data_IF_155435254365
#
_entry.id   IF_155435254365
#
_cell.length_a   1.000
_cell.length_b   1.000
_cell.length_c   1.000
_cell.angle_alpha   90.00
_cell.angle_beta   90.00
_cell.angle_gamma   90.00
#
_symmetry.space_group_name_H-M   'P 1'
#
loop_
_entity.id
_entity.type
_entity.pdbx_description
1 polymer ?
#
# COMPACT_ATOMS: atom_id res chain seq x y z
N UNK A 1 -31.77 -44.74 41.62
CA UNK A 1 -33.33 -45.84 40.66
C UNK A 1 -32.93 -44.85 39.61
N UNK A 2 -32.79 -45.68 38.51
CA UNK A 2 -32.33 -45.93 37.01
C UNK A 2 -32.56 -44.48 36.29
N UNK A 3 -32.04 -43.81 35.06
CA UNK A 3 -30.99 -43.06 34.62
C UNK A 3 -31.58 -42.07 33.07
N UNK A 4 -31.27 -41.44 33.13
CA UNK A 4 -31.17 -40.64 32.38
C UNK A 4 -31.70 -40.94 30.30
N UNK A 5 -32.02 -40.08 29.81
CA UNK A 5 -32.32 -40.67 28.71
C UNK A 5 -32.31 -39.27 27.74
N UNK A 6 -31.25 -38.77 27.17
CA UNK A 6 -31.00 -38.28 25.94
C UNK A 6 -30.94 -39.30 25.05
N UNK A 7 -31.05 -38.99 23.63
CA UNK A 7 -30.44 -39.10 22.68
C UNK A 7 -31.38 -40.81 21.71
N UNK A 8 -32.73 -39.37 20.74
CA UNK A 8 -33.17 -40.14 19.97
C UNK A 8 -32.74 -39.74 18.60
N UNK A 9 -31.71 -39.34 18.26
CA UNK A 9 -30.79 -39.22 16.97
C UNK A 9 -30.46 -40.43 16.37
N UNK A 10 -30.81 -40.68 15.19
CA UNK A 10 -30.69 -41.95 14.16
C UNK A 10 -30.05 -43.47 14.56
N UNK A 11 -30.86 -43.86 14.64
CA UNK A 11 -30.50 -45.47 14.22
C UNK A 11 -30.29 -45.73 13.20
N UNK A 12 -29.86 -45.66 11.75
CA UNK A 12 -29.53 -46.22 11.02
C UNK A 12 -30.21 -47.76 10.32
N UNK A 13 -30.98 -48.16 9.50
CA UNK A 13 -31.89 -49.24 9.69
C UNK A 13 -30.54 -50.44 9.65
N UNK A 14 -31.44 -51.13 9.97
CA UNK A 14 -30.39 -52.89 10.16
C UNK A 14 -29.37 -53.13 9.64
N UNK A 15 -27.79 -53.57 10.08
CA UNK A 15 -27.04 -54.20 9.22
C UNK A 15 -27.15 -55.30 9.12
N UNK A 16 -28.46 -55.76 9.50
CA UNK A 16 -28.23 -57.75 9.75
C UNK A 16 -29.10 -58.17 8.45
N UNK A 17 -29.57 -57.20 7.29
CA UNK A 17 -29.90 -57.76 5.99
C UNK A 17 -28.80 -57.72 4.97
N UNK A 18 -27.90 -57.32 5.26
CA UNK A 18 -26.42 -57.55 4.18
C UNK A 18 -25.73 -58.61 4.95
N UNK A 19 -25.59 -59.72 3.91
CA UNK A 19 -24.96 -60.98 4.44
C UNK A 19 -23.01 -60.11 4.30
N UNK A 20 -23.13 -59.75 5.77
CA UNK A 20 -21.74 -59.13 5.50
C UNK A 20 -20.37 -60.36 5.42
N UNK A 21 -19.97 -60.21 4.22
CA UNK A 21 -18.47 -60.63 4.07
C UNK A 21 -17.37 -59.66 3.22
N UNK A 22 -16.67 -59.14 4.25
CA UNK A 22 -15.62 -58.17 3.81
C UNK A 22 -15.19 -58.61 1.96
N UNK A 23 -15.06 -57.52 1.55
CA UNK A 23 -14.26 -57.15 0.17
C UNK A 23 -12.99 -57.85 0.03
N UNK A 24 -12.30 -58.11 1.08
CA UNK A 24 -11.00 -58.53 1.03
C UNK A 24 -11.21 -60.22 1.72
N UNK A 25 -10.48 -60.99 1.33
CA UNK A 25 -10.57 -62.23 1.71
C UNK A 25 -11.53 -63.25 1.39
N UNK A 26 -11.37 -64.72 0.33
CA UNK A 26 -12.04 -65.50 0.48
C UNK A 26 -13.26 -65.27 -0.63
N UNK A 27 -12.56 -65.17 -2.07
CA UNK A 27 -13.35 -65.07 -3.32
C UNK A 27 -13.62 -66.78 -3.75
N UNK A 28 -14.86 -66.80 -3.75
CA UNK A 28 -15.52 -68.60 -3.90
C UNK A 28 -15.21 -70.18 -3.44
N UNK A 29 -16.42 -69.56 -1.96
CA UNK A 29 -17.14 -70.92 -1.54
C UNK A 29 -18.24 -71.10 -1.77
N UNK A 30 -18.37 -71.90 -3.74
CA UNK A 30 -19.11 -72.13 -4.25
C UNK A 30 -20.19 -72.75 -3.97
N UNK A 31 -19.65 -73.59 -2.94
CA UNK A 31 -20.52 -75.09 -1.90
C UNK A 31 -21.72 -74.35 -1.31
N UNK A 32 -21.29 -73.56 -0.50
CA UNK A 32 -22.17 -72.23 0.48
C UNK A 32 -23.05 -71.24 0.31
N UNK A 33 -22.68 -71.11 -1.36
CA UNK A 33 -23.26 -69.98 -1.65
C UNK A 33 -24.78 -70.35 -1.65
N UNK A 34 -25.71 -69.46 -0.73
CA UNK A 34 -26.63 -69.37 -0.92
C UNK A 34 -27.36 -68.76 -2.59
N UNK A 35 -28.59 -69.36 -3.47
CA UNK A 35 -28.95 -69.38 -4.41
C UNK A 35 -29.34 -67.50 -4.76
N UNK A 36 -29.50 -66.77 -5.36
CA UNK A 36 -30.51 -65.41 -5.55
C UNK A 36 -31.66 -65.72 -4.93
N UNK A 37 -32.42 -64.69 -4.44
CA UNK A 37 -33.61 -64.63 -4.15
C UNK A 37 -34.49 -64.74 -5.78
N UNK A 38 -35.64 -65.82 -5.68
CA UNK A 38 -35.84 -65.77 -6.82
C UNK A 38 -36.78 -64.60 -7.11
N UNK A 39 -36.13 -63.62 -7.78
CA UNK A 39 -37.22 -62.48 -8.46
C UNK A 39 -39.15 -63.27 -8.64
N UNK A 40 -40.08 -62.84 -8.00
CA UNK A 40 -41.52 -63.06 -8.07
C UNK A 40 -41.40 -62.59 -9.83
N UNK A 41 -42.29 -63.72 -10.74
CA UNK A 41 -43.03 -62.75 -11.57
C UNK A 41 -41.65 -62.50 -12.67
N UNK A 42 -40.60 -62.79 -12.94
CA UNK A 42 -39.18 -62.53 -13.93
C UNK A 42 -40.05 -63.62 -15.31
N UNK A 43 -40.60 -64.41 -14.83
CA UNK A 43 -41.01 -64.99 -16.06
C UNK A 43 -42.46 -65.15 -16.43
N UNK A 44 -42.85 -64.04 -15.72
CA UNK A 44 -44.37 -64.04 -16.21
C UNK A 44 -44.37 -62.82 -17.33
N UNK A 45 -45.04 -63.55 -18.50
CA UNK A 45 -45.24 -62.78 -19.68
C UNK A 45 -46.89 -61.96 -19.38
N UNK A 46 -45.88 -60.87 -18.62
CA UNK A 46 -46.85 -59.47 -18.68
C UNK A 46 -46.70 -58.42 -20.22
N UNK A 47 -47.86 -58.13 -20.29
CA UNK A 47 -47.87 -57.18 -21.67
C UNK A 47 -47.26 -55.99 -21.07
N UNK A 48 -46.56 -55.25 -22.15
CA UNK A 48 -45.64 -54.21 -22.16
C UNK A 48 -46.16 -52.71 -21.46
N UNK A 49 -47.34 -52.81 -22.54
CA UNK A 49 -48.65 -51.92 -21.63
C UNK A 49 -48.95 -51.70 -20.12
N UNK A 50 -49.04 -53.32 -19.65
CA UNK A 50 -49.34 -53.14 -18.29
C UNK A 50 -48.21 -53.46 -17.46
N UNK A 51 -47.10 -53.58 -17.54
CA UNK A 51 -45.76 -53.27 -16.78
C UNK A 51 -45.35 -51.52 -17.22
N UNK A 52 -46.30 -51.25 -18.34
CA UNK A 52 -45.97 -49.07 -17.89
C UNK A 52 -46.56 -48.64 -17.33
N UNK A 53 -47.97 -49.52 -17.32
CA UNK A 53 -49.10 -48.44 -16.54
C UNK A 53 -48.83 -48.97 -15.11
N UNK A 54 -48.10 -50.11 -14.67
CA UNK A 54 -47.36 -50.64 -12.87
C UNK A 54 -46.51 -49.36 -12.61
N UNK A 55 -45.32 -49.21 -13.82
CA UNK A 55 -44.65 -48.82 -13.57
C UNK A 55 -44.64 -46.99 -13.05
N UNK A 56 -45.19 -46.51 -14.23
CA UNK A 56 -45.84 -45.08 -14.04
C UNK A 56 -46.80 -45.12 -12.37
N UNK A 57 -47.42 -45.97 -12.53
CA UNK A 57 -48.10 -45.99 -10.71
C UNK A 57 -47.02 -46.09 -9.65
N UNK A 58 -45.88 -47.20 -10.15
CA UNK A 58 -44.91 -46.51 -8.91
C UNK A 58 -44.27 -45.55 -8.76
N UNK A 59 -44.19 -45.27 -9.73
CA UNK A 59 -43.15 -43.91 -9.86
C UNK A 59 -43.70 -42.69 -9.05
N UNK A 60 -45.77 -42.69 -9.34
CA UNK A 60 -46.02 -41.51 -8.52
C UNK A 60 -46.35 -42.18 -7.11
N UNK A 61 -46.95 -43.24 -6.54
CA UNK A 61 -47.28 -43.47 -5.22
C UNK A 61 -45.76 -43.01 -4.37
N UNK A 62 -44.62 -42.96 -4.51
CA UNK A 62 -43.86 -42.03 -3.66
C UNK A 62 -43.47 -41.09 -3.81
N UNK A 63 -43.99 -40.66 -5.19
CA UNK A 63 -43.74 -38.85 -5.22
C UNK A 63 -44.06 -38.13 -4.56
N UNK A 64 -43.49 -37.60 -3.59
CA UNK A 64 -43.80 -35.99 -2.80
C UNK A 64 -44.52 -34.93 -3.21
N UNK A 65 -45.54 -34.76 -3.04
CA UNK A 65 -46.85 -33.72 -3.78
C UNK A 65 -46.34 -32.68 -4.17
N UNK A 66 -45.92 -32.22 -2.83
CA UNK A 66 -44.79 -31.07 -2.10
C UNK A 66 -43.24 -31.47 -2.08
N UNK A 67 -42.59 -30.86 -3.43
CA UNK A 67 -40.83 -31.03 -3.28
C UNK A 67 -40.51 -29.74 -2.36
N UNK A 68 -41.32 -29.24 -1.89
CA UNK A 68 -40.75 -27.45 -1.69
C UNK A 68 -41.33 -27.36 0.02
N UNK A 69 -41.89 -28.88 0.56
CA UNK A 69 -43.10 -28.34 1.95
C UNK A 69 -42.02 -28.42 3.24
N UNK A 70 -40.76 -28.92 3.07
CA UNK A 70 -39.65 -28.58 3.80
C UNK A 70 -38.81 -27.32 3.89
N UNK A 71 -38.86 -26.25 2.62
CA UNK A 71 -38.26 -24.79 2.90
C UNK A 71 -39.13 -24.22 3.63
N UNK A 72 -38.85 -23.90 5.01
CA UNK A 72 -39.06 -22.99 6.11
C UNK A 72 -39.77 -21.74 5.11
N UNK A 73 -40.88 -21.11 5.17
CA UNK A 73 -41.69 -19.96 4.25
C UNK A 73 -40.64 -19.04 4.51
N UNK A 74 -40.16 -18.62 3.57
CA UNK A 74 -39.25 -17.28 3.69
C UNK A 74 -40.29 -16.47 4.36
N UNK A 75 -39.36 -15.83 5.73
CA UNK A 75 -40.34 -14.76 6.30
C UNK A 75 -40.60 -13.51 5.52
N UNK A 76 -41.17 -12.78 5.36
CA UNK A 76 -42.23 -11.57 4.48
C UNK A 76 -41.03 -10.42 5.03
N UNK A 77 -40.65 -10.42 6.26
CA UNK A 77 -40.01 -9.49 6.92
C UNK A 77 -38.95 -9.64 6.81
N UNK A 78 -37.81 -10.66 6.15
CA UNK A 78 -36.31 -10.66 6.11
C UNK A 78 -36.51 -10.03 4.74
N UNK A 79 -35.09 -8.89 4.97
CA UNK A 79 -34.97 -8.13 3.80
C UNK A 79 -34.27 -9.12 2.92
N UNK A 80 -34.89 -9.47 1.24
CA UNK A 80 -33.92 -10.16 0.38
C UNK A 80 -32.77 -9.69 0.11
N UNK A 81 -31.78 -10.84 1.19
CA UNK A 81 -30.27 -9.96 0.44
C UNK A 81 -29.93 -10.29 -1.23
N UNK A 82 -29.97 -9.03 -1.68
CA UNK A 82 -29.75 -8.86 -3.66
C UNK A 82 -28.75 -8.29 -3.14
N UNK A 83 -27.66 -9.88 -3.16
CA UNK A 83 -26.66 -9.87 -3.76
C UNK A 83 -26.50 -9.25 -5.12
N UNK A 84 -25.52 -7.78 -5.42
CA UNK A 84 -25.11 -6.93 -6.20
C UNK A 84 -24.61 -8.05 -7.08
N UNK A 85 -24.84 -8.39 -8.75
CA UNK A 85 -24.16 -8.95 -9.34
C UNK A 85 -22.14 -8.45 -9.14
N UNK A 86 -21.14 -9.74 -9.03
CA UNK A 86 -20.42 -8.90 -8.67
C UNK A 86 -19.60 -8.49 -9.81
N UNK A 87 -18.98 -7.04 -9.82
CA UNK A 87 -18.16 -6.59 -10.94
C UNK A 87 -17.50 -7.58 -11.62
N UNK A 88 -17.27 -7.39 -13.26
CA UNK A 88 -16.23 -8.41 -14.02
C UNK A 88 -14.86 -8.08 -13.24
N UNK A 89 -13.93 -9.32 -12.93
CA UNK A 89 -12.50 -9.01 -12.86
C UNK A 89 -11.94 -7.94 -13.71
N UNK A 90 -11.68 -7.01 -13.39
CA UNK A 90 -10.40 -5.94 -13.71
C UNK A 90 -9.09 -5.99 -13.63
N UNK A 91 -8.07 -5.45 -14.72
CA UNK A 91 -6.70 -5.34 -14.18
C UNK A 91 -6.50 -3.67 -13.84
N UNK A 92 -6.69 -3.74 -12.17
CA UNK A 92 -6.57 -2.97 -11.83
C UNK A 92 -4.78 -1.83 -12.28
N UNK A 93 -5.30 -0.80 -12.86
CA UNK A 93 -3.79 -0.05 -13.19
C UNK A 93 -4.11 1.05 -11.80
N UNK A 94 -3.50 0.84 -11.10
CA UNK A 94 -2.99 2.08 -10.16
C UNK A 94 -2.34 3.55 -10.70
N UNK A 95 -2.91 4.49 -10.09
CA UNK A 95 -1.84 5.72 -10.68
C UNK A 95 -0.57 5.67 -9.94
N UNK A 96 0.32 5.82 -10.76
CA UNK A 96 1.56 6.33 -10.76
C UNK A 96 2.06 7.63 -11.04
N UNK A 97 3.07 7.53 -10.04
CA UNK A 97 3.24 8.86 -9.48
C UNK A 97 4.99 8.02 -9.57
N UNK A 98 5.96 9.01 -10.13
CA UNK A 98 7.90 8.84 -10.77
C UNK A 98 7.72 9.78 -9.48
N UNK A 99 8.84 10.01 -8.93
CA UNK A 99 10.03 10.44 -7.71
C UNK A 99 10.97 10.68 -8.31
N UNK A 100 11.92 11.53 -8.33
CA UNK A 100 13.40 11.90 -8.38
C UNK A 100 14.12 12.13 -7.14
N UNK A 101 14.96 11.48 -6.74
CA UNK A 101 16.13 12.32 -5.51
C UNK A 101 17.00 12.94 -6.52
N UNK A 102 17.19 14.29 -6.77
CA UNK A 102 18.23 15.26 -7.21
C UNK A 102 19.56 15.17 -5.78
N UNK A 103 19.24 15.84 -4.69
CA UNK A 103 20.44 16.27 -3.81
C UNK A 103 19.87 16.38 -2.24
N UNK A 104 20.37 15.28 -1.49
CA UNK A 104 20.61 15.71 0.36
C UNK A 104 21.55 17.07 0.77
N UNK A 105 21.59 17.86 1.07
CA UNK A 105 22.55 18.50 1.68
C UNK A 105 22.32 18.67 3.35
N UNK A 106 22.91 18.38 4.02
CA UNK A 106 23.61 19.19 5.23
C UNK A 106 24.30 20.39 5.80
N UNK A 107 23.86 20.79 6.83
CA UNK A 107 25.06 22.34 7.22
C UNK A 107 26.50 21.47 7.34
N UNK A 108 26.41 20.23 7.45
CA UNK A 108 27.68 19.63 7.93
C UNK A 108 28.12 18.29 7.65
N UNK A 109 28.71 17.93 6.45
CA UNK A 109 28.87 16.60 5.88
C UNK A 109 30.37 16.42 6.99
N UNK A 110 29.94 15.12 7.54
CA UNK A 110 30.83 14.51 8.11
C UNK A 110 30.86 13.06 8.34
N UNK A 111 29.75 12.27 7.79
CA UNK A 111 29.62 11.30 7.79
C UNK A 111 28.49 10.77 6.55
N UNK A 112 28.57 9.27 5.96
CA UNK A 112 27.50 8.82 5.13
C UNK A 112 26.25 8.96 5.78
N UNK A 113 25.14 9.18 4.90
CA UNK A 113 23.76 9.69 4.95
C UNK A 113 22.98 8.36 4.22
N UNK A 114 22.35 7.70 4.89
CA UNK A 114 21.12 6.75 4.14
C UNK A 114 19.72 7.11 4.22
N UNK A 115 18.98 7.13 3.05
CA UNK A 115 17.91 7.25 3.10
C UNK A 115 17.03 6.50 2.23
N UNK A 116 15.42 6.81 2.69
CA UNK A 116 14.52 5.68 2.14
C UNK A 116 13.32 6.83 2.00
N UNK A 117 12.44 6.03 0.76
CA UNK A 117 11.19 6.89 0.67
C UNK A 117 10.46 5.62 0.75
N UNK A 118 8.57 6.09 1.22
CA UNK A 118 8.11 5.26 0.96
C UNK A 118 7.27 5.76 1.45
N UNK A 119 5.77 5.08 0.74
CA UNK A 119 3.96 5.42 1.01
C UNK A 119 3.10 5.01 2.30
N UNK A 120 2.58 6.19 2.60
CA UNK A 120 1.59 5.58 3.89
C UNK A 120 0.12 6.18 3.69
N UNK A 121 -0.55 5.31 3.96
CA UNK A 121 -1.90 6.21 4.02
C UNK A 121 -2.21 6.28 5.66
N UNK A 122 -2.15 7.79 5.47
CA UNK A 122 -2.87 7.75 7.22
C UNK A 122 -4.50 7.49 7.40
N UNK A 123 -5.35 7.30 6.73
CA UNK A 123 -6.64 7.71 7.38
C UNK A 123 -6.79 5.82 7.25
N UNK A 124 -6.41 4.77 6.50
CA UNK A 124 -6.06 3.33 6.89
C UNK A 124 -4.96 2.62 7.56
N UNK A 125 -4.25 3.81 7.98
CA UNK A 125 -2.98 3.70 8.83
C UNK A 125 -1.98 2.22 8.46
N UNK A 126 -1.87 2.10 7.64
CA UNK A 126 -0.99 1.89 6.66
C UNK A 126 0.30 1.69 5.91
N UNK A 127 1.18 1.24 5.54
CA UNK A 127 2.17 1.65 4.74
C UNK A 127 1.41 0.46 3.10
N UNK A 128 1.50 1.63 2.46
CA UNK A 128 1.12 1.03 1.31
C UNK A 128 2.33 1.07 -0.49
N UNK A 129 3.61 1.33 0.20
CA UNK A 129 4.27 0.44 -0.53
C UNK A 129 5.65 -0.03 0.23
N UNK A 130 6.57 -0.92 -0.69
CA UNK A 130 7.96 -1.43 -0.19
C UNK A 130 8.83 0.18 0.00
N UNK A 131 10.14 -0.48 1.09
CA UNK A 131 11.35 0.92 0.95
C UNK A 131 11.95 1.10 -0.57
N UNK A 132 11.84 2.56 -1.09
CA UNK A 132 12.78 2.76 -1.85
C UNK A 132 14.18 3.33 -1.12
N UNK A 133 14.89 2.71 -1.33
CA UNK A 133 16.50 3.27 -0.67
C UNK A 133 17.26 3.74 -2.22
N UNK A 134 18.00 4.68 -2.12
CA UNK A 134 18.42 6.04 -2.36
C UNK A 134 19.73 6.19 -2.37
N UNK A 135 21.01 6.36 -2.59
CA UNK A 135 22.36 7.15 -2.36
C UNK A 135 22.51 8.33 -2.82
N UNK A 136 22.74 9.38 -2.50
CA UNK A 136 23.06 11.15 -2.53
C UNK A 136 24.26 11.14 -2.14
N UNK A 137 25.57 10.32 -1.72
CA UNK A 137 26.15 11.01 -0.70
C UNK A 137 27.30 10.85 -2.02
N UNK A 138 28.46 11.89 -1.74
CA UNK A 138 29.64 11.93 -2.48
C UNK A 138 30.70 10.64 -2.45
N UNK A 139 31.62 10.82 -3.48
CA UNK A 139 32.47 9.73 -3.32
C UNK A 139 33.49 9.97 -2.31
N UNK A 140 33.52 10.65 -1.98
CA UNK A 140 34.46 11.16 -0.80
C UNK A 140 33.98 10.28 0.59
N UNK A 141 32.48 10.58 1.32
CA UNK A 141 31.93 10.05 1.99
C UNK A 141 31.62 8.52 1.99
N UNK A 142 31.62 8.15 0.36
CA UNK A 142 31.54 6.66 0.17
C UNK A 142 32.94 5.66 0.78
N UNK A 143 33.38 6.48 0.15
CA UNK A 143 35.36 6.24 0.64
C UNK A 143 35.09 5.61 1.74
N UNK A 144 34.45 5.89 3.37
CA UNK A 144 35.00 6.14 4.72
C UNK A 144 34.24 4.49 4.76
N UNK A 145 33.30 3.89 3.67
CA UNK A 145 32.56 2.56 4.04
C UNK A 145 33.50 1.41 3.03
N UNK A 146 34.33 1.80 2.48
CA UNK A 146 35.67 1.03 1.53
C UNK A 146 35.53 -0.22 1.87
N UNK A 147 35.23 -0.44 3.12
CA UNK A 147 35.88 -2.01 3.58
C UNK A 147 34.69 -2.74 3.71
N UNK A 148 33.64 -2.19 3.90
CA UNK A 148 32.17 -2.88 4.06
C UNK A 148 31.42 -2.67 2.76
N UNK A 149 31.26 -2.38 2.01
CA UNK A 149 30.83 -1.67 0.39
C UNK A 149 31.40 -2.61 -0.62
N UNK A 150 30.70 -3.35 -1.07
CA UNK A 150 30.81 -4.15 -2.36
C UNK A 150 30.80 -2.56 -3.83
N UNK A 151 31.30 -2.85 -4.69
CA UNK A 151 31.17 -2.54 -5.43
C UNK A 151 29.49 -2.25 -5.97
N UNK A 152 28.76 -1.02 -6.09
CA UNK A 152 27.11 -1.51 -6.09
C UNK A 152 26.93 -1.74 -7.67
N UNK A 153 26.31 -3.01 -7.84
CA UNK A 153 25.71 -2.92 -8.79
C UNK A 153 24.44 -2.15 -9.34
N UNK A 154 24.34 -1.74 -11.31
CA UNK A 154 23.84 -0.64 -11.44
C UNK A 154 22.22 -0.79 -11.23
N UNK A 155 21.94 -2.11 -11.21
CA UNK A 155 20.00 -2.35 -10.76
C UNK A 155 19.95 -1.47 -9.01
N UNK A 156 21.34 -1.58 -7.76
CA UNK A 156 21.03 -0.50 -6.84
C UNK A 156 21.49 0.86 -6.78
N UNK A 157 21.69 1.39 -8.30
CA UNK A 157 22.42 2.80 -7.81
C UNK A 157 21.06 4.05 -8.40
N UNK A 158 19.65 3.12 -8.71
CA UNK A 158 18.35 4.01 -8.85
C UNK A 158 18.59 5.16 -7.61
N UNK A 159 18.19 6.58 -8.11
CA UNK A 159 18.09 7.62 -7.58
C UNK A 159 15.79 7.99 -8.16
N UNK A 160 15.44 7.31 -9.32
CA UNK A 160 14.42 7.67 -8.76
C UNK A 160 13.37 6.10 -8.88
N UNK A 161 11.96 6.45 -8.54
CA UNK A 161 11.05 5.58 -7.93
C UNK A 161 9.80 5.57 -8.81
N UNK A 162 8.93 4.36 -9.15
CA UNK A 162 8.09 4.44 -9.55
C UNK A 162 6.95 3.79 -8.36
N UNK A 163 5.85 4.65 -7.77
CA UNK A 163 5.40 4.66 -6.96
C UNK A 163 3.83 4.29 -7.70
N UNK A 164 2.93 2.79 -7.54
CA UNK A 164 1.73 2.52 -8.07
C UNK A 164 0.77 2.95 -7.15
N UNK A 165 -0.23 3.37 -6.95
CA UNK A 165 -1.28 3.64 -5.72
C UNK A 165 -3.18 3.02 -6.55
N UNK A 166 -3.19 1.86 -6.57
CA UNK A 166 -4.72 1.38 -6.90
C UNK A 166 -5.72 2.05 -5.99
N UNK A 167 -5.69 1.92 -4.70
CA UNK A 167 -7.00 3.14 -4.15
C UNK A 167 -6.19 4.20 -3.71
N UNK A 168 -5.87 5.38 -5.05
CA UNK A 168 -5.68 6.56 -4.23
C UNK A 168 -6.67 7.29 -3.25
N UNK A 169 -6.11 7.93 -1.66
CA UNK A 169 -6.34 8.34 -0.91
C UNK A 169 -6.18 9.98 -0.76
N UNK A 170 -7.27 10.55 -0.24
CA UNK A 170 -6.89 12.23 -0.02
C UNK A 170 -5.89 11.87 0.63
N UNK A 171 -5.17 11.20 1.74
CA UNK A 171 -4.60 10.95 3.04
C UNK A 171 -3.06 10.01 3.07
N UNK A 172 -2.68 10.57 1.60
CA UNK A 172 -1.39 9.73 0.80
C UNK A 172 -0.03 10.39 1.45
N UNK A 173 0.96 9.93 2.01
CA UNK A 173 2.27 10.78 2.41
C UNK A 173 3.46 10.04 1.57
N UNK A 174 3.97 10.97 1.38
CA UNK A 174 5.62 9.88 1.03
C UNK A 174 6.16 10.48 2.03
N UNK A 175 6.49 9.77 3.22
CA UNK A 175 7.35 9.31 4.15
C UNK A 175 9.16 9.17 4.09
N UNK A 176 9.87 9.79 4.40
CA UNK A 176 11.03 9.73 4.31
C UNK A 176 12.25 9.35 5.38
N UNK A 177 12.52 8.74 5.43
CA UNK A 177 13.51 8.22 6.44
C UNK A 177 15.15 8.25 6.68
N UNK A 178 15.89 9.11 7.17
CA UNK A 178 17.05 9.31 6.76
C UNK A 178 17.88 8.29 8.09
N UNK A 179 18.82 7.00 7.85
CA UNK A 179 19.72 7.12 9.08
C UNK A 179 21.12 7.59 8.47
N UNK A 180 21.93 7.07 9.50
CA UNK A 180 23.26 7.25 9.57
C UNK A 180 24.14 5.92 9.82
N UNK A 181 25.41 6.01 10.49
CA UNK A 181 26.30 4.56 10.81
C UNK A 181 26.12 4.60 12.13
N UNK A 182 26.19 3.74 12.87
CA UNK A 182 25.36 3.52 14.43
C UNK A 182 27.28 4.10 15.29
N UNK A 183 26.79 4.98 15.93
CA UNK A 183 27.60 5.20 16.77
C UNK A 183 27.57 5.09 17.59
N UNK A 184 28.49 5.12 19.14
CA UNK A 184 28.25 4.72 20.91
C UNK A 184 27.59 6.08 21.45
N UNK A 185 26.55 5.28 22.02
CA UNK A 185 25.95 7.47 23.01
C UNK A 185 24.32 6.59 22.31
N UNK A 186 23.47 7.76 23.14
CA UNK A 186 21.96 7.59 22.54
C UNK A 186 21.95 8.32 21.14
N UNK A 187 20.86 7.92 20.43
CA UNK A 187 20.05 8.29 18.85
C UNK A 187 20.14 10.06 18.94
N UNK A 188 19.36 10.49 20.17
CA UNK A 188 19.03 11.66 20.41
C UNK A 188 20.42 12.56 20.29
N UNK A 189 21.47 12.02 21.22
CA UNK A 189 22.91 12.95 21.21
C UNK A 189 23.48 12.85 19.66
N UNK A 190 23.81 11.34 19.32
CA UNK A 190 24.42 11.44 18.12
C UNK A 190 23.73 12.04 16.81
N UNK A 191 22.47 12.87 16.94
CA UNK A 191 22.03 13.92 15.98
C UNK A 191 22.44 15.21 16.52
N UNK A 192 22.98 15.54 17.58
CA UNK A 192 22.94 17.14 17.83
C UNK A 192 24.15 17.79 17.22
N UNK A 193 25.28 17.27 16.32
CA UNK A 193 25.76 17.41 15.94
C UNK A 193 25.13 18.43 14.74
N UNK A 194 24.27 18.16 14.05
CA UNK A 194 23.14 17.93 12.98
C UNK A 194 22.61 18.94 13.03
N UNK A 195 22.30 19.61 14.13
CA UNK A 195 21.57 20.59 14.76
C UNK A 195 22.21 22.10 15.35
N UNK A 196 23.27 21.79 15.39
CA UNK A 196 24.10 22.84 16.35
C UNK A 196 25.47 23.66 15.44
N UNK A 197 25.97 22.79 14.70
CA UNK A 197 27.14 23.02 13.91
C UNK A 197 26.95 23.58 12.42
N UNK A 198 27.64 24.63 11.70
CA UNK A 198 27.38 24.93 10.62
C UNK A 198 28.99 24.64 10.16
N UNK A 199 29.06 24.25 9.08
CA UNK A 199 30.41 24.61 8.23
C UNK A 199 30.94 26.06 8.23
N UNK A 200 30.27 27.36 7.65
CA UNK A 200 30.66 28.39 8.17
C UNK A 200 31.38 29.30 9.70
N UNK A 201 30.62 28.32 10.45
CA UNK A 201 31.34 29.28 11.95
C UNK A 201 32.74 29.19 12.26
N UNK A 202 32.55 30.41 13.07
CA UNK A 202 34.11 30.37 14.09
C UNK A 202 35.18 29.33 14.27
N UNK A 203 36.47 30.14 14.01
CA UNK A 203 37.56 28.86 14.17
C UNK A 203 37.93 28.12 14.71
N UNK A 204 37.11 28.35 16.10
CA UNK A 204 36.99 27.20 17.52
C UNK A 204 35.88 26.27 17.01
N UNK A 205 34.81 26.48 16.23
CA UNK A 205 33.87 25.15 15.73
C UNK A 205 34.86 24.45 14.32
N UNK A 206 35.79 24.99 14.09
CA UNK A 206 36.60 24.22 12.84
C UNK A 206 37.36 23.01 13.69
N UNK A 207 37.94 23.03 14.42
CA UNK A 207 38.45 21.98 15.20
C UNK A 207 37.27 21.38 15.63
N UNK A 208 36.60 21.18 16.19
CA UNK A 208 35.35 20.20 16.95
C UNK A 208 35.07 19.47 16.26
N UNK A 209 34.10 20.56 14.88
CA UNK A 209 34.15 19.77 13.62
C UNK A 209 34.90 18.57 13.34
N UNK A 210 36.32 18.69 12.98
CA UNK A 210 37.53 17.95 12.51
C UNK A 210 37.75 16.98 13.71
N UNK A 211 37.57 16.95 14.59
CA UNK A 211 37.41 16.08 15.56
C UNK A 211 36.42 15.03 15.21
N UNK A 212 34.84 15.10 15.07
CA UNK A 212 33.85 14.97 15.24
C UNK A 212 33.89 14.38 13.70
N UNK A 213 34.56 14.76 12.50
CA UNK A 213 34.57 13.87 11.61
C UNK A 213 35.67 12.85 11.39
N UNK A 214 36.65 13.26 12.22
CA UNK A 214 37.90 12.12 12.25
C UNK A 214 36.79 10.94 13.37
N UNK A 215 36.37 10.98 13.62
CA UNK A 215 35.45 10.32 15.44
C UNK A 215 34.56 9.23 14.01
N UNK A 216 33.38 9.70 13.44
CA UNK A 216 33.17 9.55 12.33
C UNK A 216 33.59 8.42 11.47
N UNK A 217 34.66 8.80 11.25
CA UNK A 217 35.67 8.02 9.99
C UNK A 217 35.77 6.64 11.09
N UNK A 218 36.64 6.45 11.95
CA UNK A 218 36.43 5.84 12.82
C UNK A 218 35.63 4.76 13.12
N UNK A 219 33.99 5.33 13.57
CA UNK A 219 33.03 4.60 13.50
C UNK A 219 32.41 4.20 12.31
N UNK A 220 32.88 4.59 10.70
CA UNK A 220 32.90 4.38 9.60
C UNK A 220 33.46 3.12 9.14
N UNK A 221 35.08 3.07 10.01
CA UNK A 221 35.81 1.64 9.64
C UNK A 221 35.60 0.50 10.38
N UNK A 222 34.73 0.98 11.72
CA UNK A 222 34.37 -0.38 12.89
C UNK A 222 33.27 -1.41 13.15
N UNK A 223 31.54 -0.01 12.21
CA UNK A 223 30.61 -0.26 12.34
C UNK A 223 29.79 0.33 11.05
N UNK A 224 30.47 0.09 10.02
CA UNK A 224 30.25 0.58 8.56
C UNK A 224 28.93 0.00 8.15
N UNK A 225 28.95 -1.54 8.62
CA UNK A 225 27.76 -2.31 8.21
C UNK A 225 26.26 -2.23 8.64
N UNK A 226 26.62 -1.09 10.03
CA UNK A 226 25.13 -1.26 11.05
C UNK A 226 24.88 0.26 11.26
N UNK A 227 23.75 0.38 10.76
CA UNK A 227 23.03 1.57 10.80
C UNK A 227 22.18 2.23 11.62
N UNK A 228 21.93 3.31 12.46
CA UNK A 228 21.00 3.63 13.45
C UNK A 228 19.71 4.97 12.50
N UNK A 229 18.46 4.51 13.01
CA UNK A 229 18.17 6.34 12.78
C UNK A 229 18.25 7.43 13.12
N UNK A 230 18.43 8.76 12.41
CA UNK A 230 18.90 9.82 12.70
C UNK A 230 17.66 11.00 12.56
N UNK A 231 16.86 10.95 11.11
CA UNK A 231 16.07 11.56 11.15
C UNK A 231 14.34 11.37 10.14
N UNK A 232 13.84 12.13 10.38
CA UNK A 232 12.59 11.41 9.31
C UNK A 232 11.65 12.67 8.83
N UNK A 233 10.88 12.72 7.65
CA UNK A 233 10.05 13.89 7.50
C UNK A 233 8.95 13.58 6.50
N UNK A 234 7.72 13.86 6.19
CA UNK A 234 7.06 13.33 5.33
C UNK A 234 6.45 14.11 4.25
N UNK A 235 6.02 14.21 3.23
CA UNK A 235 4.68 14.77 1.66
C UNK A 235 4.15 14.74 2.01
N UNK A 236 2.69 15.20 2.21
CA UNK A 236 1.39 15.13 1.62
C UNK A 236 1.11 15.18 -0.06
N UNK A 237 1.06 14.21 -0.65
CA UNK A 237 0.68 13.98 -1.77
C UNK A 237 -0.56 14.87 -2.62
N UNK A 238 -1.52 15.11 -1.81
CA UNK A 238 -2.52 15.91 -2.01
C UNK A 238 -1.86 17.84 -2.37
N UNK A 239 -1.15 17.82 -1.70
CA UNK A 239 -0.95 19.47 -1.57
C UNK A 239 -0.12 19.27 -2.95
N UNK A 240 0.42 18.30 -3.70
CA UNK A 240 0.95 18.26 -4.73
C UNK A 240 0.32 18.80 -5.78
N UNK A 241 -0.76 18.18 -5.67
CA UNK A 241 -1.72 17.56 -6.86
C UNK A 241 -2.90 18.90 -7.04
N UNK A 242 -2.96 19.22 -5.72
CA UNK A 242 -4.31 20.45 -5.55
C UNK A 242 -3.37 21.77 -5.82
N UNK A 243 -2.13 22.03 -5.48
CA UNK A 243 -1.42 23.71 -5.64
C UNK A 243 -0.67 23.98 -7.58
N UNK A 244 -1.42 22.26 -7.96
CA UNK A 244 -1.49 22.56 -9.51
C UNK A 244 -2.57 23.87 -10.38
N UNK A 245 -3.50 23.08 -9.36
CA UNK A 245 -4.87 24.39 -9.95
C UNK A 245 -5.28 26.18 -9.08
N UNK A 246 -3.95 26.50 -8.32
CA UNK A 246 -4.07 27.35 -8.05
C UNK A 246 -3.49 28.69 -8.45
N UNK A 247 -2.45 28.78 -9.19
CA UNK A 247 -2.14 29.58 -10.09
C UNK A 247 -2.20 30.52 -11.51
N UNK A 248 -3.51 29.70 -11.83
CA UNK A 248 -4.01 30.24 -13.14
C UNK A 248 -5.32 31.81 -12.64
N UNK A 249 -4.76 32.05 -11.86
CA UNK A 249 -5.76 33.63 -12.02
C UNK A 249 -5.23 34.96 -11.63
N UNK A 250 -3.67 35.07 -11.72
CA UNK A 250 -3.60 36.58 -11.48
C UNK A 250 -2.27 36.56 -12.27
N UNK A 251 -2.47 36.46 -13.67
CA UNK A 251 -1.49 36.95 -14.64
C UNK A 251 -1.71 37.31 -15.94
N UNK A 252 -2.54 38.09 -15.86
CA UNK A 252 -2.97 38.91 -17.56
C UNK A 252 -2.97 40.19 -17.19
N UNK A 253 -2.28 40.45 -17.16
CA UNK A 253 -1.49 42.45 -17.12
C UNK A 253 -0.32 42.53 -18.26
N UNK A 254 -0.39 42.96 -19.48
CA UNK A 254 -1.20 43.98 -20.03
C UNK A 254 -1.07 44.00 -21.14
N UNK A 255 -1.74 44.28 -22.72
CA UNK A 255 -1.56 45.16 -23.67
C UNK A 255 -2.84 45.14 -24.24
N UNK A 256 -2.91 46.98 -24.03
CA UNK A 256 -4.14 47.14 -24.97
C UNK A 256 -3.50 48.79 -25.30
N UNK A 257 -3.33 49.46 -26.45
CA UNK A 257 -2.84 50.77 -26.87
C UNK A 257 -3.66 51.60 -26.65
N UNK A 258 -3.42 52.78 -26.72
CA UNK A 258 -3.29 53.73 -26.26
C UNK A 258 -4.68 54.69 -27.03
N UNK A 259 -5.46 55.24 -26.32
CA UNK A 259 -6.41 56.28 -26.73
C UNK A 259 -7.26 57.41 -26.25
N UNK A 260 -7.19 58.55 -26.29
CA UNK A 260 -7.12 59.65 -25.54
C UNK A 260 -8.62 59.75 -24.45
N UNK A 261 -8.53 60.98 -23.43
CA UNK A 261 -9.69 61.68 -22.80
C UNK A 261 -10.46 61.28 -21.81
N UNK A 262 -10.22 61.97 -20.64
CA UNK A 262 -10.86 62.86 -20.11
C UNK A 262 -12.19 62.01 -19.10
N UNK A 263 -11.39 62.31 -17.52
CA UNK A 263 -12.63 62.73 -16.37
C UNK A 263 -13.01 62.07 -14.88
N UNK A 264 -12.53 62.78 -13.79
CA UNK A 264 -13.36 62.74 -12.94
C UNK A 264 -13.80 61.50 -11.52
N UNK A 265 -13.56 62.03 -10.83
CA UNK A 265 -14.17 62.10 -9.59
C UNK A 265 -14.33 60.67 -8.33
N UNK A 266 -13.96 60.51 -7.31
CA UNK A 266 -14.03 60.41 -6.41
C UNK A 266 -15.65 59.59 -6.34
N UNK A 267 -15.72 58.38 -5.52
CA UNK A 267 -16.95 57.92 -4.26
C UNK A 267 -16.19 56.77 -3.32
N UNK A 268 -16.43 57.24 -1.79
CA UNK A 268 -15.90 56.14 -1.01
C UNK A 268 -17.06 54.59 -1.14
N UNK A 269 -17.19 53.60 -0.92
CA UNK A 269 -18.03 53.02 -0.10
C UNK A 269 -17.59 51.57 0.64
N UNK A 270 -17.31 52.41 2.15
CA UNK A 270 -16.91 51.03 3.26
C UNK A 270 -18.29 50.19 3.20
N UNK A 271 -18.00 49.11 3.13
CA UNK A 271 -18.91 48.05 3.56
C UNK A 271 -18.50 46.68 4.14
N UNK A 272 -17.93 47.20 5.28
CA UNK A 272 -18.00 45.86 6.63
C UNK A 272 -19.27 45.37 6.51
N UNK A 273 -19.92 43.87 6.07
CA UNK A 273 -20.56 43.22 6.88
C UNK A 273 -20.43 41.49 6.33
N UNK A 274 -20.28 40.79 7.02
CA UNK A 274 -21.02 39.47 7.06
C UNK A 274 -21.67 39.13 5.88
N UNK A 275 -21.22 37.98 5.61
CA UNK A 275 -21.51 37.05 4.82
C UNK A 275 -20.98 35.34 4.44
N UNK A 276 -21.66 34.98 5.55
CA UNK A 276 -22.09 33.83 5.44
C UNK A 276 -20.72 32.57 4.36
N UNK A 277 -19.88 31.57 5.15
CA UNK A 277 -19.25 30.75 4.94
C UNK A 277 -20.64 30.04 4.06
N UNK A 278 -20.52 29.55 3.03
CA UNK A 278 -21.34 28.05 2.56
C UNK A 278 -20.78 26.88 3.27
N UNK A 279 -21.61 26.40 4.64
CA UNK A 279 -21.12 25.18 4.93
C UNK A 279 -22.53 24.04 3.96
N UNK A 280 -21.68 23.91 3.02
CA UNK A 280 -22.31 22.51 2.25
C UNK A 280 -21.96 21.34 2.65
N UNK A 281 -22.79 20.95 3.60
CA UNK A 281 -22.18 20.12 4.17
C UNK A 281 -23.11 18.97 2.71
N UNK A 282 -22.09 18.41 2.13
CA UNK A 282 -22.30 17.07 1.04
C UNK A 282 -22.04 15.89 1.34
N UNK A 283 -22.40 15.04 1.55
CA UNK A 283 -22.66 13.66 1.59
C UNK A 283 -21.27 12.92 1.60
N UNK A 284 -20.42 12.11 2.37
CA UNK A 284 -19.52 11.12 1.99
C UNK A 284 -20.19 10.23 0.66
N UNK A 285 -19.47 10.52 -0.56
CA UNK A 285 -19.05 10.01 -1.57
C UNK A 285 -17.47 10.22 -2.15
N UNK A 286 -17.32 9.01 -1.99
CA UNK A 286 -15.74 8.88 -2.75
C UNK A 286 -15.33 9.85 -4.16
N UNK A 287 -14.70 11.12 -3.66
CA UNK A 287 -13.95 11.89 -4.48
C UNK A 287 -12.68 11.33 -4.82
N UNK A 288 -12.99 10.68 -6.09
CA UNK A 288 -12.04 10.21 -6.47
C UNK A 288 -10.59 11.03 -6.81
N UNK A 289 -9.68 10.86 -6.01
CA UNK A 289 -8.62 11.23 -5.75
C UNK A 289 -7.69 11.50 -7.52
N UNK A 290 -7.29 12.32 -8.05
CA UNK A 290 -6.63 11.88 -9.56
C UNK A 290 -4.67 12.63 -9.63
N UNK A 291 -3.99 11.39 -8.99
CA UNK A 291 -2.55 11.31 -9.46
C UNK A 291 -2.28 10.96 -10.37
N UNK A 292 -2.57 10.95 -11.78
CA UNK A 292 -2.79 10.73 -13.17
C UNK A 292 -2.21 11.97 -14.25
N UNK A 293 -3.39 13.33 -13.44
CA UNK A 293 -2.62 13.91 -13.87
C UNK A 293 -2.67 15.80 -13.21
N UNK A 294 -1.62 15.95 -12.97
CA UNK A 294 -0.73 17.19 -12.19
C UNK A 294 0.37 17.46 -13.21
N UNK A 295 1.06 18.76 -13.03
CA UNK A 295 2.06 19.69 -13.29
C UNK A 295 3.10 18.61 -12.33
N UNK A 296 3.88 18.19 -13.11
CA UNK A 296 5.60 18.12 -12.64
C UNK A 296 5.75 19.32 -11.25
N UNK A 297 6.24 18.60 -10.19
CA UNK A 297 6.59 19.65 -8.44
C UNK A 297 7.98 19.35 -8.46
N UNK A 298 8.93 20.24 -8.65
CA UNK A 298 10.19 20.22 -7.49
C UNK A 298 10.29 20.98 -6.29
N UNK A 299 9.66 20.22 -5.44
CA UNK A 299 10.28 20.45 -4.20
C UNK A 299 11.05 20.50 -2.92
N UNK A 300 11.67 21.61 -2.48
CA UNK A 300 12.32 21.67 -1.52
C UNK A 300 12.51 20.95 0.30
N UNK A 301 12.55 20.19 0.61
CA UNK A 301 12.24 19.54 1.61
C UNK A 301 13.14 20.11 2.82
N UNK A 302 13.09 20.68 3.26
CA UNK A 302 13.58 21.78 4.60
C UNK A 302 13.49 20.89 6.36
N UNK A 303 12.01 20.66 6.64
CA UNK A 303 11.77 20.20 7.54
C UNK A 303 12.10 18.82 8.13
N UNK A 304 13.13 18.36 8.04
CA UNK A 304 13.35 17.06 9.21
C UNK A 304 13.21 16.94 10.74
N UNK A 305 12.74 16.19 10.84
CA UNK A 305 12.88 15.89 12.43
C UNK A 305 14.19 14.75 12.33
N UNK A 306 13.95 15.44 13.89
CA UNK A 306 15.07 14.50 14.60
C UNK A 306 14.49 13.27 15.36
N UNK A 307 14.93 12.21 14.79
CA UNK A 307 14.58 11.13 15.15
C UNK A 307 14.93 10.65 16.74
N UNK A 308 14.33 10.28 17.54
CA UNK A 308 15.00 9.89 19.17
C UNK A 308 14.69 8.59 19.47
N UNK A 309 15.60 7.49 19.59
CA UNK A 309 15.14 5.92 19.80
C UNK A 309 14.32 5.49 19.37
N UNK A 310 13.79 4.73 20.24
CA UNK A 310 12.46 3.67 19.74
C UNK A 310 11.29 4.52 19.31
N UNK A 311 11.33 5.80 19.20
CA UNK A 311 9.72 6.18 19.70
C UNK A 311 8.87 6.96 17.97
N UNK A 312 9.78 6.36 16.82
CA UNK A 312 8.97 6.60 15.65
C UNK A 312 8.01 5.07 15.66
N UNK A 313 7.50 4.75 16.52
CA UNK A 313 6.42 3.52 16.53
C UNK A 313 5.60 3.87 15.31
N UNK A 314 5.10 3.17 14.51
CA UNK A 314 4.01 3.12 13.42
C UNK A 314 3.22 4.19 14.28
N UNK A 315 2.37 3.78 15.27
CA UNK A 315 1.54 4.51 15.72
C UNK A 315 1.62 6.30 16.11
N UNK A 316 2.83 6.29 16.28
CA UNK A 316 3.24 7.93 16.98
C UNK A 316 3.62 8.34 14.88
N UNK A 317 4.34 7.91 14.47
CA UNK A 317 4.27 8.26 13.05
C UNK A 317 2.70 8.86 11.93
N UNK A 318 1.36 7.66 12.39
CA UNK A 318 0.56 8.50 11.78
C UNK A 318 -0.04 9.50 12.50
N UNK A 319 0.15 9.48 13.81
CA UNK A 319 -0.31 10.30 14.66
C UNK A 319 0.37 11.88 14.33
N UNK A 320 1.41 12.00 13.85
CA UNK A 320 2.49 12.96 13.11
C UNK A 320 1.89 13.21 11.82
N UNK A 321 1.64 12.31 11.00
CA UNK A 321 0.75 12.29 9.75
C UNK A 321 -0.42 13.16 9.55
N UNK A 322 -1.17 12.51 10.40
CA UNK A 322 -1.98 13.15 10.78
C UNK A 322 -2.50 14.43 11.49
N UNK A 323 -1.99 14.90 12.11
CA UNK A 323 -0.43 16.04 12.05
C UNK A 323 -0.69 16.91 11.59
N UNK A 324 0.42 16.43 10.12
CA UNK A 324 0.78 17.55 8.93
C UNK A 324 -0.37 18.03 8.12
N UNK A 325 -1.77 17.68 8.29
CA UNK A 325 -3.16 17.88 7.91
C UNK A 325 -3.71 19.23 8.46
N UNK A 326 -3.14 19.59 9.59
CA UNK A 326 -3.75 20.12 10.26
C UNK A 326 -2.78 21.12 11.42
N UNK A 327 -2.19 22.30 11.03
CA UNK A 327 -1.28 23.11 11.93
C UNK A 327 -1.23 22.97 13.62
N UNK A 328 -1.23 21.65 14.15
CA UNK A 328 -1.71 21.02 15.46
C UNK A 328 -0.35 21.50 16.54
N UNK A 329 0.07 21.82 17.90
CA UNK A 329 0.93 21.16 18.62
C UNK A 329 1.82 20.24 18.77
N UNK A 330 1.17 19.25 18.16
CA UNK A 330 2.18 17.49 18.16
C UNK A 330 3.79 17.98 17.49
N UNK A 331 3.57 18.33 16.39
CA UNK A 331 4.66 18.60 15.23
C UNK A 331 5.87 19.85 15.93
N UNK A 332 5.31 20.38 16.63
CA UNK A 332 5.99 21.90 17.23
C UNK A 332 6.88 21.47 18.23
N UNK A 333 6.58 19.99 19.18
CA UNK A 333 7.36 19.74 19.93
C UNK A 333 8.19 18.89 19.26
N UNK A 334 8.61 18.22 18.21
CA UNK A 334 9.76 17.70 17.26
C UNK A 334 10.63 18.54 16.98
N UNK A 335 11.91 18.36 17.33
CA UNK A 335 13.32 19.12 16.94
C UNK A 335 13.40 19.46 15.83
N UNK A 336 13.39 19.86 14.72
CA UNK A 336 14.19 20.14 13.47
C UNK A 336 15.54 19.81 13.46
N UNK A 337 15.95 19.19 12.34
CA UNK A 337 17.29 18.98 12.10
C UNK A 337 17.44 19.87 10.38
N UNK A 338 18.55 20.67 10.22
CA UNK A 338 19.01 21.40 9.15
C UNK A 338 19.52 20.68 8.13
N UNK A 339 18.43 20.28 7.13
CA UNK A 339 18.69 19.91 5.81
C UNK A 339 18.33 20.26 4.82
N UNK A 340 18.62 20.19 3.91
CA UNK A 340 17.79 20.51 2.12
C UNK A 340 17.13 19.22 1.48
N UNK A 341 16.45 18.50 1.00
CA UNK A 341 16.63 17.54 0.50
C UNK A 341 15.56 18.06 -1.24
N UNK A 342 16.27 17.88 -2.38
CA UNK A 342 15.71 18.12 -3.55
C UNK A 342 14.93 17.38 -4.07
N UNK A 343 13.74 17.29 -4.39
CA UNK A 343 13.24 16.10 -5.30
C UNK A 343 11.85 16.53 -6.74
N UNK A 344 12.00 16.09 -7.33
CA UNK A 344 10.89 16.26 -8.34
C UNK A 344 10.08 15.24 -8.24
N UNK A 345 8.68 15.60 -8.13
CA UNK A 345 7.13 14.42 -7.97
C UNK A 345 6.55 14.65 -9.75
N UNK A 346 6.51 13.96 -10.27
CA UNK A 346 5.55 14.08 -11.43
C UNK A 346 4.45 13.14 -11.43
N UNK A 347 3.58 13.07 -12.30
CA UNK A 347 2.79 11.59 -12.91
C UNK A 347 4.41 10.31 -13.87
N UNK A 348 3.64 9.11 -13.84
CA UNK A 348 4.70 8.26 -14.26
C UNK A 348 4.24 8.40 -15.97
N UNK A 349 5.39 8.77 -16.62
CA UNK A 349 5.04 8.72 -18.30
C UNK A 349 4.98 6.94 -18.23
N UNK A 350 3.75 6.79 -19.26
CA UNK A 350 3.28 5.30 -19.78
C UNK A 350 4.53 4.04 -20.09
N UNK A 351 5.30 4.55 -20.68
CA UNK A 351 6.65 4.03 -21.07
C UNK A 351 7.74 4.43 -20.57
N UNK A 352 8.24 4.00 -19.03
CA UNK A 352 9.08 4.78 -18.57
C UNK A 352 10.72 3.76 -19.21
N UNK A 353 11.17 4.49 -20.05
CA UNK A 353 12.79 3.78 -20.33
C UNK A 353 13.62 3.77 -18.96
N UNK A 354 14.43 2.07 -19.01
CA UNK A 354 15.50 1.94 -17.91
C UNK A 354 15.11 1.40 -17.25
N UNK A 355 13.75 0.89 -16.66
CA UNK A 355 13.09 0.35 -15.89
C UNK A 355 13.25 -0.84 -15.17
N UNK A 356 13.05 -0.59 -13.88
CA UNK A 356 13.50 -2.30 -12.98
C UNK A 356 12.36 -2.49 -12.67
N UNK A 357 12.28 -3.98 -12.15
CA UNK A 357 10.75 -3.97 -11.53
C UNK A 357 11.31 -4.25 -10.36
N UNK A 358 10.44 -4.67 -8.79
CA UNK A 358 10.33 -4.41 -7.81
C UNK A 358 11.55 -5.61 -7.32
N UNK A 359 11.82 -6.50 -8.23
CA UNK A 359 12.43 -7.82 -8.01
C UNK A 359 13.99 -7.23 -8.76
N UNK A 360 14.07 -6.12 -9.33
CA UNK A 360 15.36 -5.56 -9.54
C UNK A 360 15.69 -6.30 -11.01
N UNK A 361 14.57 -6.53 -11.55
CA UNK A 361 14.53 -7.12 -13.33
C UNK A 361 14.50 -6.32 -14.44
N UNK A 362 15.41 -6.61 -15.27
CA UNK A 362 15.24 -5.13 -15.87
C UNK A 362 14.10 -5.78 -17.43
N UNK A 363 12.74 -3.99 -16.94
CA UNK A 363 11.49 -4.15 -17.65
C UNK A 363 12.20 -3.78 -19.50
N UNK A 364 11.48 -4.97 -20.51
CA UNK A 364 11.65 -4.65 -21.62
C UNK A 364 10.99 -3.63 -22.41
N UNK A 365 11.64 -2.55 -23.50
CA UNK A 365 13.35 -2.46 -23.99
C UNK A 365 13.88 -1.79 -22.46
N UNK A 366 15.07 -2.59 -22.75
CA UNK A 366 16.43 -1.86 -21.75
C UNK A 366 17.50 -1.30 -22.45
N UNK A 367 17.63 0.25 -22.83
CA UNK A 367 18.28 -0.07 -24.27
C UNK A 367 19.88 0.13 -24.12
N UNK A 368 19.97 0.33 -22.75
CA UNK A 368 21.47 0.65 -22.35
C UNK A 368 21.44 0.06 -20.69
N UNK A 369 22.32 -0.76 -20.72
CA UNK A 369 22.38 -1.22 -19.02
C UNK A 369 23.32 -0.56 -18.29
N UNK A 370 23.58 0.54 -18.83
CA UNK A 370 25.16 1.36 -18.04
C UNK A 370 24.24 2.66 -17.77
N UNK A 371 23.02 3.08 -18.03
CA UNK A 371 22.43 4.06 -17.74
C UNK A 371 21.64 3.88 -16.31
N UNK A 372 21.71 4.75 -15.27
CA UNK A 372 20.61 4.71 -14.14
C UNK A 372 19.73 4.30 -14.17
N UNK A 373 19.08 3.29 -13.74
CA UNK A 373 17.83 2.85 -13.81
C UNK A 373 16.71 3.48 -13.19
N UNK A 374 15.11 3.43 -13.38
CA UNK A 374 14.36 3.93 -12.40
C UNK A 374 14.05 2.64 -11.90
N UNK A 375 13.46 2.21 -10.88
CA UNK A 375 12.97 1.00 -10.03
C UNK A 375 11.32 1.39 -9.71
N UNK A 376 10.68 0.48 -10.01
CA UNK A 376 8.99 0.13 -9.74
C UNK A 376 9.25 -0.28 -8.26
N UNK A 377 8.56 0.74 -7.38
CA UNK A 377 8.29 0.24 -6.00
C UNK A 377 6.77 -1.27 -6.03
N UNK A 378 6.98 -2.01 -4.84
CA UNK A 378 5.93 -3.03 -4.90
C UNK A 378 5.06 -2.32 -4.38
N UNK A 379 3.74 -2.44 -4.31
CA UNK A 379 2.66 -1.29 -4.03
C UNK A 379 2.19 -2.82 -2.92
N UNK A 380 1.56 -2.19 -1.55
CA UNK A 380 0.65 -2.68 -0.56
C UNK A 380 -0.91 -2.73 -0.64
N UNK A 381 -1.57 -2.72 -1.57
CA UNK A 381 -2.75 -2.18 -1.83
C UNK A 381 -3.29 -1.74 0.05
N UNK A 382 -4.24 -0.44 0.60
CA UNK A 382 -4.70 -0.68 1.23
C UNK A 382 -5.86 -2.17 1.69
N UNK A 383 -6.49 -1.57 0.22
CA UNK A 383 -7.71 -2.82 0.39
C UNK A 383 -7.81 -3.69 -0.37
N UNK A 384 -7.66 -4.96 0.37
CA UNK A 384 -8.04 -6.11 -1.04
C UNK A 384 -8.07 -5.71 -2.38
N UNK A 385 -7.55 -5.93 -3.53
CA UNK A 385 -7.57 -6.35 -4.55
C UNK A 385 -7.52 -7.14 -5.42
N UNK A 386 -9.75 -6.90 -5.77
CA UNK A 386 -9.81 -8.60 -6.71
C UNK A 386 -9.69 -8.87 -7.85
N UNK A 387 -8.60 -8.83 -8.09
CA UNK A 387 -7.83 -9.29 -9.22
C UNK A 387 -7.45 -11.00 -9.40
N UNK A 388 -7.52 -11.56 -10.12
CA UNK A 388 -7.78 -13.30 -10.73
C UNK A 388 -5.70 -12.97 -10.89
N UNK A 389 -5.13 -14.53 -10.05
CA UNK A 389 -3.96 -14.31 -9.63
C UNK A 389 -3.44 -14.92 -11.47
N UNK A 390 -3.28 -14.08 -12.27
CA UNK A 390 -2.80 -14.61 -13.76
C UNK A 390 -1.14 -14.63 -13.64
N UNK A 391 -0.52 -14.05 -12.22
CA UNK A 391 0.94 -14.57 -12.72
C UNK A 391 1.07 -14.33 -11.45
N UNK A 392 2.18 -15.59 -10.97
CA UNK A 392 2.83 -16.03 -9.68
C UNK A 392 3.92 -15.38 -9.59
N UNK A 393 4.08 -14.16 -8.25
CA UNK A 393 5.91 -14.15 -8.17
C UNK A 393 6.36 -15.28 -6.94
N UNK A 394 7.46 -15.73 -7.22
CA UNK A 394 8.09 -16.32 -6.48
C UNK A 394 8.49 -15.48 -5.08
#
# INVERSE_FOLDING_TARGET
MYPEKDDLKRRSMSIDDTPRGSWACSIFDLKNSLPDALLSNLLDRTPNEEIDHQNEHQRKSNRHKEVFALHPAQDEDEPIERLSVPDVPKEHFGQRLLVKCLSLKFEIEIEPIFASLALYDAKEKKKISENFYFDLNSEQIKGMLRPYVTPAAISTLARSAIFSITYPSQDVFLVIKLEKVLQQGDIGECAEPYMIYKEADTTKNKEKLEKLRSQSELFCQRLGRYRMPFAWTAIHLMNIVSSAGSLERDSTELEIGPGERKGSWSERRNSSIVGRRSLERTTSGDESCNLSSFRPATLTVTNFFKQEGDRLSDEDLYKFLADMRRPSSVLRRLRPITAQLKIDISPAPENPNYCLTPELLQVKPYPDSRVRPTREILEFPARDVYVPNTTYRN
#
